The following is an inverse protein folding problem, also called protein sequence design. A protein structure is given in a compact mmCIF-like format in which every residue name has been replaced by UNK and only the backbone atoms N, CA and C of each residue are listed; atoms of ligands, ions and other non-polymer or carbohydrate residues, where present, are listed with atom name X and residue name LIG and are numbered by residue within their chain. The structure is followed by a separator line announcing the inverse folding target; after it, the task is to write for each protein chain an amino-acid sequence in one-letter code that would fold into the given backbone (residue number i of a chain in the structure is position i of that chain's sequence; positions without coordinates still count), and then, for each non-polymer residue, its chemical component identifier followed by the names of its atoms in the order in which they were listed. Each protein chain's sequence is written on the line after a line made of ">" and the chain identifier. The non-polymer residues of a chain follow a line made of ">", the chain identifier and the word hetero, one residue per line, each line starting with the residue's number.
data_IF_534990646142
#
_entry.id   IF_534990646142
#
_cell.length_a   1.000
_cell.length_b   1.000
_cell.length_c   1.000
_cell.angle_alpha   90.00
_cell.angle_beta   90.00
_cell.angle_gamma   90.00
#
_symmetry.space_group_name_H-M   'P 1'
#
loop_
_entity.id
_entity.type
_entity.pdbx_description
1 polymer ?
#
# COMPACT_ATOMS: atom_id res chain seq x y z
N UNK A 1 29.76 8.59 -20.13
CA UNK A 1 29.73 9.33 -18.58
C UNK A 1 29.54 8.84 -17.58
N UNK A 2 30.66 8.15 -16.70
CA UNK A 2 30.49 7.15 -15.76
C UNK A 2 29.54 8.15 -13.95
N UNK A 3 28.81 7.99 -13.55
CA UNK A 3 28.49 8.74 -12.73
C UNK A 3 29.79 8.29 -11.53
N UNK A 4 29.82 9.62 -10.12
CA UNK A 4 30.57 8.92 -9.68
C UNK A 4 29.60 8.35 -8.38
N UNK A 5 30.30 7.14 -7.99
CA UNK A 5 29.60 6.45 -6.41
C UNK A 5 28.48 6.93 -5.65
N UNK A 6 29.22 8.70 -5.31
CA UNK A 6 28.34 9.28 -4.19
C UNK A 6 26.84 10.35 -4.84
N UNK A 7 27.08 9.99 -6.34
CA UNK A 7 25.57 10.58 -6.85
C UNK A 7 24.54 10.09 -6.80
N UNK A 8 23.55 10.67 -6.49
CA UNK A 8 22.08 9.79 -6.22
C UNK A 8 21.61 9.36 -7.23
N UNK A 9 20.79 8.03 -6.70
CA UNK A 9 20.82 7.26 -8.12
C UNK A 9 19.20 7.61 -8.66
N UNK A 10 18.62 8.36 -7.36
CA UNK A 10 16.93 8.96 -7.73
C UNK A 10 16.99 9.91 -8.86
N UNK A 11 17.70 10.51 -9.86
CA UNK A 11 17.64 11.28 -11.42
C UNK A 11 17.39 9.81 -12.34
N UNK A 12 18.43 8.98 -12.02
CA UNK A 12 18.14 8.08 -12.75
C UNK A 12 16.90 6.63 -12.87
N UNK A 13 16.62 6.57 -11.70
CA UNK A 13 15.46 5.95 -11.42
C UNK A 13 14.33 6.77 -11.56
N UNK A 14 14.10 8.22 -11.65
CA UNK A 14 12.96 8.76 -11.87
C UNK A 14 13.19 8.63 -13.31
N UNK A 15 13.96 8.94 -13.96
CA UNK A 15 14.25 8.72 -15.92
C UNK A 15 13.70 7.38 -16.12
N UNK A 16 14.02 6.42 -15.57
CA UNK A 16 13.95 5.01 -16.03
C UNK A 16 12.00 4.85 -15.18
N UNK A 17 11.65 5.56 -14.89
CA UNK A 17 10.63 5.45 -14.29
C UNK A 17 9.98 4.05 -13.17
N UNK A 18 10.97 3.47 -12.14
CA UNK A 18 11.71 2.93 -11.70
C UNK A 18 11.16 3.12 -10.26
N UNK A 19 10.15 2.71 -9.23
CA UNK A 19 9.62 2.37 -8.63
C UNK A 19 10.86 2.22 -6.97
N UNK A 20 11.33 3.32 -5.97
CA UNK A 20 12.24 2.87 -5.09
C UNK A 20 11.96 1.37 -4.53
N UNK A 21 12.62 1.15 -3.87
CA UNK A 21 12.76 -0.55 -3.15
C UNK A 21 11.64 -0.57 -1.86
N UNK A 22 11.35 0.63 -1.74
CA UNK A 22 10.53 0.54 0.08
C UNK A 22 8.83 0.93 -0.96
N UNK A 23 8.88 1.60 -1.76
CA UNK A 23 7.80 1.41 -2.32
C UNK A 23 7.20 0.60 -3.40
N UNK A 24 8.06 -0.32 -3.50
CA UNK A 24 7.76 -1.56 -4.15
C UNK A 24 7.09 -2.76 -3.35
N UNK A 25 7.58 -2.69 -1.85
CA UNK A 25 7.21 -3.51 -0.78
C UNK A 25 5.46 -2.75 -0.73
N UNK A 26 5.17 -1.75 -0.75
CA UNK A 26 4.27 -1.22 -0.26
C UNK A 26 3.29 -1.34 -1.31
N UNK A 27 3.32 -1.38 -2.81
CA UNK A 27 2.65 -1.70 -3.72
C UNK A 27 2.50 -3.01 -3.57
N UNK A 28 3.36 -3.62 -3.76
CA UNK A 28 3.06 -5.53 -3.79
C UNK A 28 2.32 -6.01 -2.32
N UNK A 29 2.52 -5.26 -1.28
CA UNK A 29 1.36 -5.32 -0.25
C UNK A 29 -0.29 -5.18 -0.60
N UNK A 30 0.19 -4.42 -1.01
CA UNK A 30 -1.80 -3.50 -1.42
C UNK A 30 -2.56 -4.63 -2.44
N UNK A 31 -1.09 -5.08 -3.59
CA UNK A 31 -2.02 -6.35 -4.76
C UNK A 31 -2.31 -7.36 -3.63
N UNK A 32 -1.42 -7.77 -3.24
CA UNK A 32 -1.84 -8.84 -1.99
C UNK A 32 -3.07 -8.81 -1.59
N UNK A 33 -3.05 -7.31 -0.58
CA UNK A 33 -4.30 -7.04 0.00
C UNK A 33 -6.04 -6.71 -0.20
N UNK A 34 -5.85 -6.61 -1.78
CA UNK A 34 -6.83 -6.27 -2.71
C UNK A 34 -7.47 -7.98 -3.21
N UNK A 35 -6.31 -9.11 -4.23
CA UNK A 35 -7.35 -9.76 -4.66
C UNK A 35 -6.45 -11.03 -4.85
N UNK A 36 -4.79 -10.77 -4.44
CA UNK A 36 -3.64 -11.47 -5.00
C UNK A 36 -3.01 -12.53 -3.84
N UNK A 37 -3.66 -12.62 -2.70
CA UNK A 37 -3.24 -13.35 -1.42
C UNK A 37 -3.77 -14.73 -1.24
N UNK A 38 -3.33 -15.69 -1.08
CA UNK A 38 -3.81 -16.73 0.08
C UNK A 38 -4.66 -16.18 0.61
N UNK A 39 -5.29 -17.49 0.30
CA UNK A 39 -7.18 -17.21 1.49
C UNK A 39 -6.42 -16.86 2.83
N UNK A 40 -5.72 -17.75 3.38
CA UNK A 40 -4.67 -17.83 4.88
C UNK A 40 -4.70 -16.16 5.13
N UNK A 41 -4.07 -15.22 3.95
CA UNK A 41 -3.46 -14.19 4.33
C UNK A 41 -4.72 -12.94 4.19
N UNK A 42 -5.71 -13.11 3.48
CA UNK A 42 -6.88 -12.92 3.23
C UNK A 42 -8.08 -12.48 4.62
N UNK A 43 -7.72 -13.85 5.60
CA UNK A 43 -8.52 -13.93 6.74
C UNK A 43 -8.07 -13.05 7.93
N UNK A 44 -6.86 -12.52 7.90
CA UNK A 44 -5.74 -11.65 8.73
C UNK A 44 -6.62 -10.40 8.36
N UNK A 45 -6.94 -9.71 7.14
CA UNK A 45 -7.36 -8.48 7.20
C UNK A 45 -8.99 -8.34 7.19
N UNK A 46 -9.27 -8.06 8.14
CA UNK A 46 -11.04 -7.57 8.10
C UNK A 46 -11.37 -5.85 7.65
N UNK A 47 -12.33 -6.09 7.20
CA UNK A 47 -13.29 -5.21 6.89
C UNK A 47 -13.47 -4.06 8.57
N UNK A 48 -13.17 -3.01 8.60
CA UNK A 48 -13.72 -2.35 9.45
C UNK A 48 -15.12 -1.87 9.81
N UNK A 49 -15.59 -2.35 10.41
CA UNK A 49 -16.82 -2.23 10.98
C UNK A 49 -17.02 -1.37 12.32
N UNK A 50 -17.45 -0.20 12.41
CA UNK A 50 -17.65 0.69 13.55
C UNK A 50 -19.11 0.18 14.26
N UNK A 51 -18.93 0.33 15.22
CA UNK A 51 -19.99 -0.38 16.50
C UNK A 51 -21.34 0.76 16.50
N UNK A 52 -20.95 1.90 15.27
CA UNK A 52 -22.14 3.10 15.00
C UNK A 52 -22.03 3.32 13.64
N UNK A 53 -22.99 4.00 12.90
CA UNK A 53 -22.91 4.75 11.72
C UNK A 53 -22.13 5.84 11.54
N UNK A 54 -20.93 5.89 11.60
CA UNK A 54 -19.80 7.14 11.21
C UNK A 54 -19.16 7.42 9.82
N UNK A 55 -19.42 8.44 9.23
CA UNK A 55 -19.00 9.17 8.09
C UNK A 55 -18.08 8.20 7.71
N UNK A 56 -16.76 7.45 8.14
CA UNK A 56 -15.69 6.33 7.70
C UNK A 56 -16.30 5.49 7.27
N UNK A 57 -17.93 5.07 8.06
CA UNK A 57 -17.98 3.11 7.57
C UNK A 57 -18.15 3.11 5.83
N UNK A 58 -18.19 4.12 5.17
CA UNK A 58 -18.70 4.24 3.76
C UNK A 58 -17.16 4.51 3.04
N UNK A 59 -15.92 4.25 3.95
CA UNK A 59 -14.29 5.17 3.21
C UNK A 59 -13.69 3.65 2.91
N UNK A 60 -13.95 2.10 2.77
CA UNK A 60 -13.45 0.97 2.30
C UNK A 60 -12.29 0.97 3.44
N UNK A 61 -12.55 0.70 4.59
CA UNK A 61 -11.49 0.74 5.76
C UNK A 61 -11.27 -0.43 5.78
N UNK A 62 -10.13 -0.56 6.26
CA UNK A 62 -9.48 -1.96 7.33
C UNK A 62 -9.35 -2.22 8.44
N UNK A 63 -9.76 -2.83 9.20
CA UNK A 63 -9.53 -2.80 10.82
C UNK A 63 -7.83 -3.15 11.04
N UNK A 64 -7.50 -1.95 12.26
CA UNK A 64 -6.01 -2.24 12.02
C UNK A 64 -5.84 -2.72 13.44
N UNK A 65 -5.48 -3.51 13.53
CA UNK A 65 -4.74 -4.17 15.39
C UNK A 65 -3.92 -3.35 15.79
N UNK A 66 -4.02 -2.87 17.26
CA UNK A 66 -2.99 -2.80 18.04
C UNK A 66 -1.78 -3.76 18.26
N UNK A 67 -0.65 -3.51 17.91
CA UNK A 67 0.36 -4.23 18.52
C UNK A 67 1.38 -3.55 19.56
N UNK A 68 2.18 -4.58 20.27
CA UNK A 68 3.07 -4.03 21.32
C UNK A 68 4.39 -3.72 20.85
N UNK A 69 4.53 -4.45 19.44
CA UNK A 69 6.18 -5.04 18.92
C UNK A 69 6.16 -4.20 17.57
N UNK A 70 7.42 -3.95 17.16
CA UNK A 70 7.62 -3.14 15.81
C UNK A 70 7.53 -4.51 14.82
N UNK A 71 8.00 -5.70 15.50
CA UNK A 71 7.59 -6.90 14.48
C UNK A 71 6.09 -7.20 14.58
N UNK A 72 5.37 -7.09 15.36
CA UNK A 72 3.68 -7.03 15.00
C UNK A 72 3.51 -5.48 14.05
N UNK A 73 3.73 -4.76 13.99
CA UNK A 73 3.44 -3.39 13.33
C UNK A 73 3.52 -3.55 11.60
N UNK A 74 4.96 -4.90 11.04
CA UNK A 74 5.64 -5.70 10.40
C UNK A 74 4.77 -5.83 9.81
N UNK A 75 3.55 -6.86 10.45
CA UNK A 75 3.10 -7.97 10.31
C UNK A 75 1.66 -7.81 9.02
N UNK A 76 1.67 -8.75 8.09
CA UNK A 76 1.03 -8.04 7.20
C UNK A 76 -0.66 -7.90 7.23
N UNK A 77 -0.87 -8.44 8.88
CA UNK A 77 -2.50 -7.79 8.75
C UNK A 77 -2.69 -6.41 8.80
N UNK A 78 -1.35 -5.96 10.09
CA UNK A 78 -1.05 -4.82 10.03
C UNK A 78 -1.16 -3.80 8.79
N UNK A 79 0.36 -4.19 8.66
CA UNK A 79 0.87 -2.81 7.59
C UNK A 79 -0.09 -3.06 6.51
N UNK A 80 -0.35 -4.14 5.73
CA UNK A 80 -1.80 -4.39 5.34
C UNK A 80 -2.70 -3.14 5.17
N UNK A 81 -3.32 -3.32 6.35
CA UNK A 81 -4.56 -2.25 7.20
C UNK A 81 -4.09 -1.30 6.85
N UNK A 82 -3.07 -0.69 7.64
CA UNK A 82 -2.55 0.11 7.79
C UNK A 82 -2.15 0.97 6.27
N UNK A 83 -1.47 0.65 5.33
CA UNK A 83 -0.78 1.24 4.04
C UNK A 83 -2.87 1.21 3.61
N UNK A 84 -3.28 0.39 3.31
CA UNK A 84 -4.80 0.92 2.62
C UNK A 84 -5.40 1.57 3.64
N UNK A 85 -5.76 1.92 4.44
CA UNK A 85 -6.20 2.92 5.25
C UNK A 85 -5.36 4.60 5.04
N UNK A 86 -4.33 4.56 4.02
CA UNK A 86 -3.73 5.46 3.96
C UNK A 86 -3.41 5.79 2.69
N UNK A 87 -4.74 5.42 1.68
CA UNK A 87 -4.50 5.26 0.14
C UNK A 87 -6.00 6.58 0.09
N UNK A 88 -5.61 7.08 -0.90
CA UNK A 88 -6.70 8.10 -1.55
C UNK A 88 -8.35 7.06 -1.91
N UNK A 89 -9.32 7.58 -1.47
CA UNK A 89 -10.29 6.89 -2.16
C UNK A 89 -10.69 6.57 -3.26
N UNK A 90 -10.33 7.09 -4.22
CA UNK A 90 -10.09 6.91 -5.50
C UNK A 90 -9.53 5.77 -6.10
N UNK A 91 -8.64 5.44 -5.22
CA UNK A 91 -7.70 4.14 -5.80
C UNK A 91 -8.62 2.51 -4.88
N UNK A 92 -8.96 2.74 -3.53
CA UNK A 92 -9.69 2.46 -2.81
C UNK A 92 -11.12 1.96 -3.36
N UNK A 93 -11.80 2.51 -4.52
CA UNK A 93 -12.93 2.92 -5.07
C UNK A 93 -12.98 1.90 -6.34
N UNK A 94 -11.68 1.41 -6.62
CA UNK A 94 -11.83 0.44 -7.76
C UNK A 94 -12.35 -0.82 -7.61
N UNK A 95 -12.83 -1.14 -9.07
CA UNK A 95 -13.76 -2.20 -9.10
C UNK A 95 -12.82 -3.47 -9.74
N UNK A 96 -11.39 -3.51 -10.08
CA UNK A 96 -10.93 -4.55 -10.53
C UNK A 96 -9.17 -3.58 -9.94
N UNK A 97 -8.88 -5.25 -9.90
CA UNK A 97 -7.22 -5.06 -9.92
C UNK A 97 -6.61 -4.45 -10.76
N UNK A 98 -6.66 -4.60 -12.04
CA UNK A 98 -6.21 -4.00 -12.98
C UNK A 98 -5.80 -2.01 -12.85
N UNK A 99 -6.89 -1.55 -12.80
CA UNK A 99 -7.44 -0.29 -12.34
C UNK A 99 -6.45 0.30 -11.09
N UNK A 100 -6.25 -0.21 -9.95
CA UNK A 100 -5.75 -0.51 -8.81
C UNK A 100 -4.48 -0.30 -9.36
N UNK A 101 -3.72 -1.63 -9.59
CA UNK A 101 -2.15 -1.69 -9.89
C UNK A 101 -2.02 -0.37 -10.49
N UNK A 102 -2.65 0.29 -11.49
CA UNK A 102 -2.52 1.47 -12.60
C UNK A 102 -2.71 2.49 -11.98
N UNK A 103 -3.06 3.17 -11.04
CA UNK A 103 -3.54 4.08 -10.02
C UNK A 103 -2.38 3.64 -8.98
N UNK A 104 -1.92 3.14 -8.20
CA UNK A 104 -0.99 2.35 -7.02
C UNK A 104 0.42 3.10 -7.88
N UNK A 105 0.96 2.93 -8.95
CA UNK A 105 2.30 2.89 -9.55
C UNK A 105 2.52 4.47 -9.81
N UNK A 106 1.64 5.08 -10.23
CA UNK A 106 1.98 6.65 -10.44
C UNK A 106 1.44 7.59 -8.73
N UNK A 107 0.90 6.91 -7.76
CA UNK A 107 0.50 7.55 -6.76
C UNK A 107 2.23 6.85 -5.81
N UNK A 108 2.68 6.31 -5.91
CA UNK A 108 4.14 5.78 -4.95
C UNK A 108 5.16 6.79 -5.51
N UNK A 109 4.89 6.65 -6.99
CA UNK A 109 5.62 8.09 -8.07
C UNK A 109 6.42 8.88 -7.12
N UNK A 110 5.19 9.44 -7.20
CA UNK A 110 4.84 11.10 -6.46
C UNK A 110 5.10 11.26 -5.28
N UNK A 111 4.87 10.29 -4.63
CA UNK A 111 5.52 10.03 -3.40
C UNK A 111 6.91 9.72 -3.09
N UNK A 112 7.45 9.12 -4.29
CA UNK A 112 9.15 8.96 -4.16
C UNK A 112 9.66 9.96 -4.87
N UNK A 113 9.63 10.63 -5.82
CA UNK A 113 10.10 11.55 -6.70
C UNK A 113 9.44 12.81 -6.36
#
# INVERSE_FOLDING_TARGET
>A
MRSPRSDSATPLLCELHWLPIVCRVDFKLLVFTYNEAPVYLCELVCPYQPTRTLRSANNNMLQVKRTRTKAGDCSFAVAAASLWNNLPTVIKTCDNLTSIKRLLKPHFFRIAY
#
